data_IF_860143994939
#
_entry.id   IF_860143994939
#
_cell.length_a   1.000
_cell.length_b   1.000
_cell.length_c   1.000
_cell.angle_alpha   90.00
_cell.angle_beta   90.00
_cell.angle_gamma   90.00
#
_symmetry.space_group_name_H-M   'P 1'
#
loop_
_entity.id
_entity.type
_entity.pdbx_description
1 polymer ?
#
# COMPACT_ATOMS: atom_id res chain seq x y z
N UNK A 1 -4.56 21.84 -27.77
CA UNK A 1 -3.74 21.80 -26.43
C UNK A 1 -4.60 20.74 -25.24
N UNK A 2 -3.59 19.99 -24.93
CA UNK A 2 -4.37 18.30 -24.51
C UNK A 2 -4.83 18.45 -23.11
N UNK A 3 -6.00 18.95 -23.34
CA UNK A 3 -7.06 18.69 -21.69
C UNK A 3 -6.18 18.45 -20.27
N UNK A 4 -5.80 18.95 -19.70
CA UNK A 4 -5.30 18.43 -18.76
C UNK A 4 -5.75 18.11 -17.57
N UNK A 5 -4.95 16.75 -17.35
CA UNK A 5 -5.66 15.17 -16.86
C UNK A 5 -6.29 15.57 -15.55
N UNK A 6 -5.60 17.15 -15.16
CA UNK A 6 -6.04 17.65 -13.52
C UNK A 6 -7.76 17.74 -13.42
N UNK A 7 -8.88 16.65 -12.93
CA UNK A 7 -10.28 16.97 -12.67
C UNK A 7 -9.99 18.52 -11.60
N UNK A 8 -10.94 19.14 -11.32
CA UNK A 8 -11.53 20.24 -11.03
C UNK A 8 -10.98 20.58 -9.21
N UNK A 9 -11.18 19.28 -9.16
CA UNK A 9 -10.75 18.96 -7.21
C UNK A 9 -9.31 19.11 -7.09
N UNK A 10 -8.21 18.49 -8.09
CA UNK A 10 -7.16 18.68 -8.34
C UNK A 10 -6.56 20.10 -8.29
N UNK A 11 -7.07 20.50 -9.18
CA UNK A 11 -6.65 22.33 -9.40
C UNK A 11 -7.40 22.88 -8.20
N UNK A 12 -8.68 22.71 -7.32
CA UNK A 12 -8.70 23.54 -6.14
C UNK A 12 -8.15 23.25 -5.19
N UNK A 13 -7.88 21.61 -5.12
CA UNK A 13 -6.60 21.65 -3.83
C UNK A 13 -5.54 22.09 -4.10
N UNK A 14 -4.53 22.14 -5.05
CA UNK A 14 -3.68 23.02 -5.66
C UNK A 14 -3.42 24.14 -5.44
N UNK A 15 -4.64 24.71 -5.72
CA UNK A 15 -4.79 26.44 -5.16
C UNK A 15 -5.03 26.86 -3.92
N UNK A 16 -5.34 25.96 -3.18
CA UNK A 16 -5.58 25.86 -1.70
C UNK A 16 -3.93 25.80 -0.87
N UNK A 17 -3.26 24.24 -1.54
CA UNK A 17 -2.06 23.81 -0.72
C UNK A 17 -0.79 24.68 -1.16
N UNK A 18 -0.81 25.15 -2.85
CA UNK A 18 0.47 25.27 -3.03
C UNK A 18 0.95 26.53 -2.69
N UNK A 19 0.12 27.72 -2.64
CA UNK A 19 0.74 28.78 -2.00
C UNK A 19 1.20 28.87 -0.57
N UNK A 20 0.70 28.27 0.52
CA UNK A 20 1.18 28.15 1.78
C UNK A 20 2.57 27.78 1.29
N UNK A 21 2.38 26.47 0.75
CA UNK A 21 3.78 25.28 0.99
C UNK A 21 4.79 26.37 0.53
N UNK A 22 4.85 26.92 -0.95
CA UNK A 22 6.10 27.70 -1.79
C UNK A 22 5.96 28.83 -0.38
N UNK A 23 5.14 28.93 0.10
CA UNK A 23 5.78 30.93 0.96
C UNK A 23 6.18 29.88 2.23
N UNK A 24 5.78 28.53 2.86
CA UNK A 24 6.59 28.41 4.36
C UNK A 24 7.79 27.00 4.19
N UNK A 25 8.09 26.22 2.98
CA UNK A 25 8.61 25.71 2.54
C UNK A 25 9.58 25.73 1.47
N UNK A 26 11.00 25.39 1.18
CA UNK A 26 11.89 24.95 0.37
C UNK A 26 11.71 23.64 -0.27
N UNK A 27 11.96 23.88 -1.52
CA UNK A 27 11.79 22.32 -2.24
C UNK A 27 12.47 22.10 -3.78
N UNK A 28 13.08 21.07 -3.05
CA UNK A 28 13.80 20.14 -4.22
C UNK A 28 13.48 18.96 -4.76
N UNK A 29 13.04 19.21 -6.31
CA UNK A 29 12.22 18.26 -6.48
C UNK A 29 13.48 17.49 -8.03
N UNK A 30 13.59 15.98 -7.88
CA UNK A 30 14.56 15.45 -8.83
C UNK A 30 14.00 14.06 -9.29
N UNK A 31 14.66 14.00 -10.72
CA UNK A 31 13.92 12.51 -11.17
C UNK A 31 12.56 12.68 -11.70
N UNK A 32 12.16 13.70 -12.26
CA UNK A 32 10.68 13.92 -12.56
C UNK A 32 10.57 13.28 -14.28
N UNK A 33 12.07 12.90 -14.87
CA UNK A 33 12.19 12.46 -16.54
C UNK A 33 12.11 10.63 -16.17
N UNK A 34 11.90 10.28 -14.87
CA UNK A 34 11.06 9.00 -14.57
C UNK A 34 9.91 8.49 -14.38
N UNK A 35 8.90 9.65 -14.25
CA UNK A 35 7.79 9.54 -14.49
C UNK A 35 6.83 9.04 -15.81
N UNK A 36 6.55 8.39 -15.99
CA UNK A 36 5.68 7.93 -17.35
C UNK A 36 4.65 9.18 -17.81
N UNK A 37 5.20 9.51 -18.95
CA UNK A 37 3.83 10.69 -19.54
C UNK A 37 2.97 10.11 -20.01
N UNK A 38 2.70 8.70 -20.18
CA UNK A 38 1.39 7.88 -20.87
C UNK A 38 1.37 6.61 -19.81
N UNK A 39 0.20 5.90 -19.54
CA UNK A 39 -0.19 4.47 -19.27
C UNK A 39 0.01 4.87 -17.85
N UNK A 40 -0.69 3.47 -17.36
CA UNK A 40 -1.04 3.36 -15.67
C UNK A 40 0.46 2.69 -14.92
N UNK A 41 0.72 3.82 -13.80
CA UNK A 41 2.20 2.71 -12.72
C UNK A 41 2.06 3.39 -11.77
N UNK A 42 2.49 2.91 -11.18
CA UNK A 42 2.64 2.92 -9.22
C UNK A 42 4.23 2.95 -8.90
N UNK A 43 3.95 4.11 -8.06
CA UNK A 43 4.80 4.90 -6.80
C UNK A 43 5.00 4.12 -5.96
N UNK A 44 6.24 3.68 -5.31
CA UNK A 44 6.61 3.06 -3.94
C UNK A 44 7.40 3.95 -3.39
N UNK A 45 6.52 4.55 -2.02
CA UNK A 45 7.26 5.90 -1.85
C UNK A 45 7.64 5.65 -0.06
N UNK A 46 8.88 5.96 0.25
CA UNK A 46 8.69 6.50 1.96
C UNK A 46 8.21 6.68 2.76
N UNK A 47 7.51 7.00 4.15
CA UNK A 47 6.86 7.82 4.91
C UNK A 47 7.50 7.87 5.96
N UNK A 48 7.80 9.22 6.14
CA UNK A 48 8.54 9.63 7.74
C UNK A 48 7.63 10.78 8.21
N UNK A 49 6.31 11.43 7.86
CA UNK A 49 5.87 12.42 7.82
C UNK A 49 4.69 12.24 7.55
N UNK A 50 3.40 12.65 8.43
CA UNK A 50 2.52 13.13 7.84
C UNK A 50 1.87 14.31 6.62
N UNK A 51 3.04 14.89 6.58
CA UNK A 51 3.39 15.88 5.43
C UNK A 51 3.80 15.22 4.10
N UNK A 52 4.01 14.06 4.24
CA UNK A 52 4.76 13.51 2.60
C UNK A 52 3.58 13.49 1.61
N UNK A 53 2.48 13.20 2.53
CA UNK A 53 1.62 12.87 1.19
C UNK A 53 1.26 14.05 0.26
N UNK A 54 1.04 15.10 1.08
CA UNK A 54 1.11 16.78 0.70
C UNK A 54 2.67 17.26 -0.66
N UNK A 55 3.58 16.75 0.06
CA UNK A 55 5.07 16.81 -0.21
C UNK A 55 4.81 16.20 -1.88
N UNK A 56 4.40 14.91 -1.78
CA UNK A 56 4.64 14.30 -3.29
C UNK A 56 3.63 14.74 -4.34
N UNK A 57 2.28 14.99 -3.48
CA UNK A 57 1.08 15.06 -4.34
C UNK A 57 1.43 16.72 -5.40
N UNK A 58 2.53 17.67 -4.50
CA UNK A 58 3.41 18.71 -5.10
C UNK A 58 4.38 18.52 -6.23
N UNK A 59 5.41 17.44 -5.72
CA UNK A 59 5.92 16.56 -6.88
C UNK A 59 5.12 16.13 -7.74
N UNK A 60 4.17 15.04 -7.50
CA UNK A 60 3.66 14.83 -8.75
C UNK A 60 2.54 15.81 -9.64
N UNK A 61 1.88 16.78 -8.51
CA UNK A 61 1.36 17.82 -10.05
C UNK A 61 2.20 18.62 -10.62
N UNK A 62 3.71 18.58 -10.61
CA UNK A 62 4.48 19.42 -11.38
C UNK A 62 4.70 18.63 -12.96
N UNK A 63 4.58 16.96 -12.86
CA UNK A 63 4.64 15.60 -13.45
C UNK A 63 3.56 16.13 -14.88
N UNK A 64 2.29 16.40 -13.97
CA UNK A 64 1.00 15.95 -15.32
C UNK A 64 0.32 14.96 -14.96
N UNK A 65 0.65 13.84 -13.85
CA UNK A 65 0.38 12.72 -13.83
C UNK A 65 -0.23 12.47 -12.11
N UNK A 66 -1.21 13.62 -11.83
CA UNK A 66 -1.71 12.86 -10.66
C UNK A 66 -1.57 11.87 -9.83
N UNK A 67 -1.54 11.89 -8.24
CA UNK A 67 -1.49 10.51 -7.59
C UNK A 67 -2.59 10.14 -7.15
N UNK A 68 -3.69 9.15 -7.34
CA UNK A 68 -4.48 8.33 -6.47
C UNK A 68 -3.80 7.46 -5.27
N UNK A 69 -3.91 8.03 -3.90
CA UNK A 69 -3.17 7.81 -2.91
C UNK A 69 -4.67 6.63 -2.02
N UNK A 70 -3.96 5.82 -1.30
CA UNK A 70 -4.26 4.87 -0.86
C UNK A 70 -4.80 5.37 0.57
N UNK A 71 -6.07 6.40 0.57
CA UNK A 71 -6.21 6.96 2.22
C UNK A 71 -7.18 5.97 2.84
N UNK A 72 -6.63 6.29 4.33
CA UNK A 72 -7.97 5.47 5.29
C UNK A 72 -9.43 6.21 5.26
N UNK A 73 -10.11 4.93 5.02
CA UNK A 73 -11.38 5.44 4.54
C UNK A 73 -12.32 5.68 5.50
N UNK A 74 -11.94 6.38 6.86
CA UNK A 74 -13.01 6.98 7.78
C UNK A 74 -12.35 8.92 7.28
N UNK A 75 -11.34 9.57 6.45
CA UNK A 75 -11.32 10.42 6.03
C UNK A 75 -12.42 11.06 5.07
N UNK A 76 -12.75 9.46 4.15
CA UNK A 76 -14.33 9.95 3.43
C UNK A 76 -15.43 10.23 4.10
N UNK A 77 -15.18 9.73 5.15
CA UNK A 77 -16.41 10.30 5.88
C UNK A 77 -16.86 11.76 6.92
N UNK A 78 -15.80 12.00 6.82
CA UNK A 78 -15.71 13.89 7.03
C UNK A 78 -16.38 14.87 6.23
N UNK A 79 -16.73 15.66 6.58
CA UNK A 79 -17.65 16.27 5.75
C UNK A 79 -16.85 17.36 4.60
N UNK A 80 -16.83 17.94 3.77
CA UNK A 80 -16.07 18.25 2.96
C UNK A 80 -15.21 17.50 2.55
N UNK A 81 -14.28 17.23 3.10
CA UNK A 81 -13.05 16.52 3.32
C UNK A 81 -13.12 15.06 2.19
N UNK A 82 -14.25 14.13 2.39
CA UNK A 82 -14.35 13.19 1.82
C UNK A 82 -14.89 12.87 0.33
N UNK A 83 -15.83 14.52 0.41
CA UNK A 83 -16.44 15.16 -1.36
C UNK A 83 -14.71 15.50 -1.80
N UNK A 84 -13.64 16.26 -1.63
CA UNK A 84 -12.27 16.32 -1.88
C UNK A 84 -11.86 15.64 -2.68
N UNK A 85 -11.86 14.28 -1.37
CA UNK A 85 -10.97 12.83 -2.09
C UNK A 85 -11.78 12.54 -2.77
N UNK A 86 -12.93 11.86 -3.13
CA UNK A 86 -13.49 11.54 -4.21
C UNK A 86 -13.40 12.08 -5.82
N UNK A 87 -13.66 13.67 -5.21
CA UNK A 87 -13.39 14.43 -6.13
C UNK A 87 -11.92 14.21 -6.89
N UNK A 88 -10.85 13.74 -6.11
CA UNK A 88 -9.62 13.44 -6.85
C UNK A 88 -9.21 12.24 -6.99
N UNK A 89 -10.76 11.26 -6.96
CA UNK A 89 -10.18 9.80 -6.99
C UNK A 89 -9.79 9.13 -6.36
N UNK A 90 -9.68 9.58 -5.12
CA UNK A 90 -8.43 8.63 -3.50
C UNK A 90 -9.15 7.65 -3.65
N UNK A 91 -8.25 6.82 -3.28
CA UNK A 91 -8.82 5.26 -2.82
C UNK A 91 -8.92 4.82 -1.54
N UNK A 92 -10.10 4.76 -1.26
CA UNK A 92 -10.42 4.42 0.90
C UNK A 92 -9.73 2.97 1.27
N UNK A 93 -8.98 2.90 1.58
CA UNK A 93 -8.51 1.49 2.90
C UNK A 93 -9.05 1.26 4.15
N UNK A 94 -9.71 0.28 3.98
CA UNK A 94 -9.71 -0.47 5.50
C UNK A 94 -9.49 -1.20 5.56
N UNK A 95 -9.24 -1.13 7.39
CA UNK A 95 -8.47 -2.04 8.40
C UNK A 95 -9.20 -3.91 8.06
N UNK A 96 -10.19 -3.88 7.57
CA UNK A 96 -10.85 -4.95 7.68
C UNK A 96 -10.46 -5.75 6.27
N UNK A 97 -10.27 -6.96 6.49
CA UNK A 97 -9.69 -8.25 5.52
C UNK A 97 -10.46 -7.71 3.82
N UNK A 98 -12.53 -8.07 4.12
CA UNK A 98 -13.01 -7.89 2.74
C UNK A 98 -12.96 -6.79 2.25
N UNK A 99 -12.98 -5.92 3.08
CA UNK A 99 -12.77 -4.38 2.23
C UNK A 99 -11.46 -3.87 1.32
N UNK A 100 -10.53 -4.76 2.19
CA UNK A 100 -8.79 -4.66 1.30
C UNK A 100 -9.16 -4.98 -0.42
N UNK A 101 -9.39 -6.57 -0.32
CA UNK A 101 -9.89 -6.33 -1.65
C UNK A 101 -10.46 -5.54 -2.52
N UNK A 102 -11.42 -4.81 -2.11
CA UNK A 102 -12.14 -3.43 -2.72
C UNK A 102 -10.91 -2.86 -3.29
N UNK A 103 -9.92 -1.58 -2.23
CA UNK A 103 -9.23 -0.98 -2.25
C UNK A 103 -7.89 -1.71 -3.51
N UNK A 104 -7.50 -2.86 -3.25
CA UNK A 104 -6.85 -3.41 -4.02
C UNK A 104 -7.19 -3.24 -5.46
N UNK A 105 -8.49 -3.74 -5.71
CA UNK A 105 -9.90 -3.73 -7.10
C UNK A 105 -9.31 -2.00 -7.60
N UNK A 106 -9.56 -1.28 -6.95
CA UNK A 106 -9.86 -0.03 -7.64
C UNK A 106 -8.14 0.72 -7.62
N UNK A 107 -7.39 -0.27 -7.01
CA UNK A 107 -5.75 0.60 -7.63
C UNK A 107 -5.60 0.01 -8.71
N UNK A 108 -5.58 -1.61 -8.99
CA UNK A 108 -5.71 -2.22 -9.98
C UNK A 108 -6.24 -1.39 -11.62
N UNK A 109 -8.08 -1.32 -10.68
CA UNK A 109 -8.41 -0.38 -11.87
C UNK A 109 -7.54 0.92 -12.52
N UNK A 110 -7.41 1.42 -11.36
CA UNK A 110 -6.62 2.69 -11.63
C UNK A 110 -5.83 2.52 -12.69
N UNK A 111 -4.58 1.92 -12.04
CA UNK A 111 -3.58 1.67 -13.22
C UNK A 111 -3.94 1.23 -14.49
N UNK A 112 -4.84 0.21 -14.67
CA UNK A 112 -5.76 -0.20 -16.35
C UNK A 112 -5.95 1.16 -16.95
N UNK A 113 -6.66 2.13 -15.84
CA UNK A 113 -7.08 3.61 -16.72
C UNK A 113 -5.95 4.36 -17.18
N UNK A 114 -4.68 3.76 -17.06
CA UNK A 114 -3.73 4.95 -17.12
C UNK A 114 -3.67 6.01 -16.20
N UNK A 115 -4.16 5.57 -14.86
CA UNK A 115 -3.61 6.70 -13.28
C UNK A 115 -2.34 6.26 -12.93
N UNK A 116 -1.60 7.21 -12.28
CA UNK A 116 -1.02 7.18 -11.30
C UNK A 116 -1.43 6.57 -9.84
N UNK A 117 -0.94 5.14 -9.58
CA UNK A 117 -1.27 4.52 -8.06
C UNK A 117 -0.04 4.87 -6.89
N UNK A 118 0.07 5.68 -6.36
CA UNK A 118 1.06 6.39 -5.34
C UNK A 118 0.57 4.94 -3.79
N UNK A 119 2.01 4.00 -3.53
CA UNK A 119 1.40 3.06 -2.72
C UNK A 119 3.07 4.08 -1.45
N UNK A 120 2.90 3.92 -0.43
CA UNK A 120 3.48 3.88 1.15
C UNK A 120 3.43 2.74 1.66
N UNK A 121 4.45 1.80 0.78
CA UNK A 121 4.43 0.32 1.07
C UNK A 121 4.54 -0.32 2.68
N UNK A 122 5.26 0.59 3.76
CA UNK A 122 5.42 0.50 4.69
C UNK A 122 3.58 0.32 5.27
N UNK A 123 2.94 1.00 4.98
CA UNK A 123 1.55 0.72 5.52
C UNK A 123 1.47 1.47 6.71
N UNK A 124 2.13 2.30 7.08
CA UNK A 124 2.10 3.57 8.33
C UNK A 124 3.72 4.31 8.32
N UNK A 125 3.80 5.86 8.93
CA UNK A 125 4.94 6.23 9.11
C UNK A 125 5.78 4.97 9.52
N UNK A 126 6.82 4.90 9.07
CA UNK A 126 8.12 4.27 10.01
C UNK A 126 8.38 4.77 11.43
N UNK A 127 8.53 3.68 11.99
CA UNK A 127 8.88 3.19 13.29
C UNK A 127 10.38 3.62 13.61
N UNK A 128 10.90 3.20 12.48
CA UNK A 128 12.75 3.50 12.75
C UNK A 128 13.35 4.59 13.11
N UNK A 129 14.11 4.50 14.32
CA UNK A 129 14.46 5.88 14.91
C UNK A 129 15.27 6.64 13.81
N UNK A 130 16.06 6.03 13.31
CA UNK A 130 17.03 6.95 11.91
C UNK A 130 16.10 6.98 11.30
N UNK A 131 14.59 6.87 10.97
CA UNK A 131 14.02 7.44 9.73
C UNK A 131 13.96 6.38 8.64
N UNK A 132 14.77 5.41 8.54
CA UNK A 132 14.95 4.81 7.45
C UNK A 132 13.35 3.83 7.03
N UNK A 133 12.80 3.41 5.74
CA UNK A 133 12.03 3.04 5.07
C UNK A 133 11.74 1.41 5.84
N UNK A 134 10.58 0.95 6.42
CA UNK A 134 10.58 -0.53 6.93
C UNK A 134 10.15 -1.25 6.25
N UNK A 135 10.18 -2.92 6.57
CA UNK A 135 9.57 -3.88 5.71
C UNK A 135 8.43 -3.47 5.27
N UNK A 136 8.16 -3.66 3.74
CA UNK A 136 7.10 -3.08 2.86
C UNK A 136 5.73 -4.02 3.24
N UNK A 137 5.11 -3.93 2.97
CA UNK A 137 3.96 -4.59 2.70
C UNK A 137 3.76 -5.37 0.89
N UNK A 138 2.72 -6.37 0.97
CA UNK A 138 3.07 -7.25 -0.55
C UNK A 138 2.26 -6.24 -1.71
N UNK A 139 1.53 -5.15 -1.36
CA UNK A 139 0.31 -4.66 -1.95
C UNK A 139 1.28 -4.23 -3.18
N UNK A 140 2.07 -3.10 -3.04
CA UNK A 140 2.47 -2.98 -4.24
C UNK A 140 2.94 -3.73 -5.12
N UNK A 141 4.26 -4.70 -4.94
CA UNK A 141 4.75 -5.76 -6.24
C UNK A 141 3.32 -6.12 -6.53
N UNK A 142 2.03 -6.45 -5.41
CA UNK A 142 0.69 -7.53 -6.30
C UNK A 142 0.35 -6.43 -7.35
N UNK A 143 0.21 -4.94 -7.49
CA UNK A 143 -0.44 -4.41 -8.13
C UNK A 143 0.76 -4.18 -9.45
N UNK A 144 1.83 -4.19 -9.10
CA UNK A 144 2.43 -3.94 -10.34
C UNK A 144 2.73 -5.71 -11.46
N UNK A 145 2.85 -6.58 -10.34
CA UNK A 145 2.51 -7.92 -10.81
C UNK A 145 1.78 -8.19 -11.99
N UNK A 146 0.53 -7.89 -10.96
CA UNK A 146 -0.89 -8.60 -11.82
C UNK A 146 -1.17 -7.82 -13.21
N UNK A 147 -0.74 -6.15 -13.04
CA UNK A 147 -1.10 -5.50 -13.86
C UNK A 147 -0.01 -4.74 -15.13
N UNK A 148 1.68 -5.64 -14.65
CA UNK A 148 2.69 -4.92 -16.04
C UNK A 148 3.09 -3.73 -15.68
N UNK A 149 2.35 -3.40 -14.90
CA UNK A 149 2.68 -1.71 -14.84
C UNK A 149 3.95 -1.16 -14.18
N UNK A 150 5.11 0.07 -14.87
CA UNK A 150 6.11 0.01 -13.71
C UNK A 150 5.71 0.70 -12.89
N UNK A 151 6.87 0.24 -11.91
CA UNK A 151 7.03 0.46 -10.30
C UNK A 151 8.39 1.50 -10.32
N UNK A 152 7.82 2.85 -9.84
CA UNK A 152 8.74 4.01 -9.72
C UNK A 152 9.17 4.02 -8.02
N UNK A 153 10.26 3.75 -8.01
CA UNK A 153 10.81 3.57 -6.81
C UNK A 153 10.77 5.77 -6.22
N UNK A 154 10.31 5.87 -5.11
CA UNK A 154 10.52 7.48 -4.24
C UNK A 154 11.12 7.36 -3.45
N UNK A 155 11.92 8.49 -2.64
CA UNK A 155 12.73 8.90 -1.59
C UNK A 155 11.91 10.17 -1.27
N UNK A 156 11.76 10.52 0.07
CA UNK A 156 11.25 11.70 0.34
C UNK A 156 12.27 12.12 1.93
N UNK A 157 12.42 13.16 1.87
CA UNK A 157 13.02 13.68 3.43
C UNK A 157 12.94 15.43 3.07
N UNK A 158 12.45 15.32 4.76
CA UNK A 158 12.81 17.03 5.48
C UNK A 158 11.27 17.14 5.76
N UNK A 159 10.28 16.82 5.38
CA UNK A 159 8.80 16.95 5.70
C UNK A 159 8.95 16.21 7.26
N UNK A 160 8.94 15.89 7.84
CA UNK A 160 9.18 15.17 9.17
C UNK A 160 10.10 16.63 10.10
N UNK A 161 10.47 17.45 9.27
CA UNK A 161 11.41 18.50 9.86
C UNK A 161 9.91 19.73 10.06
N UNK A 162 8.79 20.00 9.17
CA UNK A 162 7.97 20.48 9.56
C UNK A 162 7.06 19.74 10.32
N UNK A 163 6.31 18.31 10.27
CA UNK A 163 5.13 17.87 10.41
C UNK A 163 5.86 16.47 11.19
N UNK A 164 6.82 16.14 12.42
CA UNK A 164 7.40 14.99 12.48
C UNK A 164 6.52 14.38 13.02
N UNK A 165 6.94 12.83 12.91
CA UNK A 165 6.21 11.81 13.24
C UNK A 165 5.54 12.09 14.74
N UNK A 166 3.68 11.54 15.09
CA UNK A 166 3.22 11.48 16.22
C UNK A 166 3.23 10.19 17.03
N UNK A 167 4.15 9.96 18.31
CA UNK A 167 4.16 8.52 18.88
C UNK A 167 3.61 9.19 20.12
N UNK A 168 2.40 8.34 20.39
CA UNK A 168 1.88 8.53 21.95
C UNK A 168 2.67 8.25 22.92
N UNK A 169 2.99 9.03 23.90
CA UNK A 169 3.88 8.20 24.80
C UNK A 169 5.54 8.33 24.21
N UNK A 170 6.06 8.56 23.59
CA UNK A 170 7.39 8.78 23.67
C UNK A 170 7.57 10.28 24.05
N UNK A 171 8.91 10.17 24.95
CA UNK A 171 9.33 11.51 25.53
C UNK A 171 9.99 12.56 24.07
N UNK A 172 9.82 13.75 24.37
CA UNK A 172 10.61 14.77 23.21
C UNK A 172 9.43 15.07 22.44
N UNK A 173 10.08 15.77 20.76
CA UNK A 173 9.14 15.44 19.87
C UNK A 173 8.11 15.09 19.12
N UNK A 174 8.39 14.03 19.15
CA UNK A 174 8.08 12.36 18.32
C UNK A 174 6.51 12.64 19.70
N UNK A 175 6.86 12.67 20.51
CA UNK A 175 5.32 12.60 21.93
C UNK A 175 3.75 13.24 21.91
N UNK A 176 4.72 14.84 20.54
CA UNK A 176 3.55 15.99 20.57
C UNK A 176 3.55 16.15 19.27
N UNK A 177 2.00 16.01 19.17
CA UNK A 177 1.90 17.19 17.24
C UNK A 177 2.09 18.73 17.64
N UNK A 178 2.94 19.03 16.46
CA UNK A 178 3.65 20.17 16.40
C UNK A 178 4.32 20.49 14.89
N UNK A 179 3.93 21.57 14.50
CA UNK A 179 4.07 21.91 13.20
C UNK A 179 5.16 23.32 13.49
N UNK A 180 6.33 23.12 12.58
CA UNK A 180 7.44 24.06 12.49
C UNK A 180 7.69 24.64 11.62
N UNK A 181 7.57 26.22 11.17
CA UNK A 181 7.33 26.62 10.14
C UNK A 181 7.93 27.19 9.70
N UNK A 182 9.52 27.50 11.05
CA UNK A 182 10.40 28.15 11.16
C UNK A 182 11.74 27.61 11.39
N UNK A 183 12.78 27.56 11.34
CA UNK A 183 13.12 27.99 9.56
C UNK A 183 12.82 27.14 8.72
N UNK A 184 12.46 28.08 7.49
CA UNK A 184 12.08 26.68 6.45
C UNK A 184 12.35 25.34 6.06
N UNK A 185 11.91 24.18 6.37
CA UNK A 185 12.52 23.30 5.65
C UNK A 185 12.27 22.86 4.50
N UNK A 186 13.52 22.14 3.97
CA UNK A 186 13.36 21.73 2.71
C UNK A 186 13.06 20.49 2.46
N UNK A 187 11.50 20.57 1.61
CA UNK A 187 10.89 19.28 1.22
C UNK A 187 11.60 18.82 0.20
N UNK A 188 12.43 17.53 0.18
CA UNK A 188 12.92 16.73 -1.05
C UNK A 188 12.54 16.10 -1.21
N UNK A 189 12.19 15.37 -2.65
CA UNK A 189 11.81 14.20 -3.89
C UNK A 189 12.51 14.28 -4.42
N UNK A 190 13.23 12.41 -4.83
CA UNK A 190 13.69 11.83 -5.72
C UNK A 190 13.07 10.80 -6.24
N UNK A 191 12.59 11.01 -7.40
CA UNK A 191 11.95 9.45 -7.64
C UNK A 191 13.21 8.96 -8.69
N UNK A 192 13.32 7.38 -8.78
CA UNK A 192 14.38 6.90 -9.18
C UNK A 192 13.85 6.17 -11.01
N UNK A 193 14.47 5.55 -11.69
CA UNK A 193 13.94 4.67 -12.55
C UNK A 193 13.35 3.59 -12.48
N UNK A 194 12.66 3.04 -13.29
CA UNK A 194 11.64 1.76 -12.99
C UNK A 194 12.25 0.44 -12.26
N UNK A 195 11.85 0.43 -11.39
CA UNK A 195 12.68 -0.70 -10.76
C UNK A 195 12.31 -2.23 -11.54
N UNK A 196 13.01 -3.01 -11.83
CA UNK A 196 13.51 -3.93 -13.10
C UNK A 196 12.91 -5.17 -11.77
N UNK A 197 11.84 -5.80 -12.32
CA UNK A 197 10.99 -6.66 -11.83
C UNK A 197 10.55 -7.97 -12.47
N UNK A 198 11.68 -8.05 -14.06
CA UNK A 198 11.42 -8.98 -15.22
C UNK A 198 11.19 -10.12 -14.39
N UNK A 199 12.25 -10.42 -13.30
CA UNK A 199 12.48 -11.81 -12.99
C UNK A 199 10.91 -12.30 -12.18
N UNK A 200 10.26 -11.40 -11.95
CA UNK A 200 8.80 -11.71 -11.33
C UNK A 200 7.89 -12.25 -12.13
N UNK A 201 7.48 -11.60 -12.75
CA UNK A 201 6.76 -11.69 -14.16
C UNK A 201 6.07 -12.83 -14.49
N UNK A 202 6.90 -13.72 -15.04
CA UNK A 202 6.62 -15.01 -15.13
C UNK A 202 6.39 -15.98 -14.34
N UNK A 203 6.35 -16.01 -13.11
CA UNK A 203 6.53 -16.57 -12.13
C UNK A 203 5.00 -16.79 -11.72
N UNK A 204 4.48 -17.52 -10.79
CA UNK A 204 3.35 -17.97 -10.20
C UNK A 204 3.35 -16.72 -8.82
N UNK A 205 2.04 -16.34 -8.68
CA UNK A 205 2.00 -15.09 -7.32
C UNK A 205 1.50 -16.03 -6.62
N UNK A 206 2.91 -16.04 -6.07
CA UNK A 206 2.34 -16.70 -4.33
C UNK A 206 3.26 -15.81 -3.55
N UNK A 207 3.19 -16.13 -2.09
CA UNK A 207 3.65 -15.12 -1.27
C UNK A 207 4.94 -14.85 -1.09
N UNK A 208 5.91 -15.85 -1.82
CA UNK A 208 7.18 -15.65 -1.70
C UNK A 208 8.14 -14.48 -2.85
N UNK A 209 7.14 -15.00 -4.13
CA UNK A 209 7.55 -13.80 -4.97
C UNK A 209 7.08 -12.35 -4.54
N UNK A 210 5.70 -12.33 -3.95
CA UNK A 210 5.41 -11.13 -3.47
C UNK A 210 6.01 -10.38 -2.81
N UNK A 211 6.70 -11.19 -1.72
CA UNK A 211 8.01 -10.79 -0.62
C UNK A 211 8.84 -10.10 -1.35
N UNK A 212 9.90 -11.14 -2.25
CA UNK A 212 10.85 -11.02 -2.70
C UNK A 212 10.69 -9.74 -3.82
N UNK A 213 10.01 -9.55 -4.41
CA UNK A 213 9.46 -8.39 -5.25
C UNK A 213 8.98 -7.24 -4.79
N UNK A 214 8.88 -6.63 -3.21
CA UNK A 214 8.44 -5.91 -2.76
C UNK A 214 10.03 -5.63 -1.77
N UNK A 215 10.73 -6.83 -1.60
CA UNK A 215 12.12 -6.19 -1.10
C UNK A 215 12.92 -5.53 -2.11
N UNK A 216 13.12 -5.67 -3.21
CA UNK A 216 13.36 -5.08 -4.21
C UNK A 216 12.94 -3.90 -4.85
N UNK A 217 11.85 -3.55 -4.28
CA UNK A 217 11.05 -1.95 -4.53
C UNK A 217 11.49 -1.61 -3.36
N UNK A 218 11.64 -2.17 -2.10
CA UNK A 218 12.21 -1.25 -0.92
C UNK A 218 13.62 -1.13 -1.06
N UNK A 219 14.48 -2.14 -1.71
CA UNK A 219 15.55 -1.75 -1.78
C UNK A 219 16.26 -0.38 -2.69
N UNK A 220 15.35 -0.12 -3.86
CA UNK A 220 15.55 0.88 -4.45
C UNK A 220 14.88 2.39 -4.03
N UNK A 221 14.37 2.10 -2.99
CA UNK A 221 13.42 3.28 -2.16
C UNK A 221 14.91 3.62 -1.62
N UNK A 222 15.46 2.30 -0.28
CA UNK A 222 16.42 2.93 0.79
C UNK A 222 17.05 3.42 -0.29
N UNK A 223 18.16 3.02 -1.28
CA UNK A 223 18.87 3.44 -2.00
C UNK A 223 18.42 5.05 -2.36
N UNK A 224 17.27 5.39 -3.07
CA UNK A 224 17.17 6.53 -2.93
C UNK A 224 17.46 7.35 -2.02
N UNK A 225 16.75 6.82 -1.00
CA UNK A 225 16.98 8.17 0.09
C UNK A 225 18.29 8.06 0.92
N UNK A 226 19.03 7.16 0.52
CA UNK A 226 20.94 7.00 1.02
C UNK A 226 21.54 7.98 0.40
N UNK A 227 21.04 8.06 -0.98
CA UNK A 227 21.72 9.47 -2.09
C UNK A 227 20.86 10.92 -1.27
N UNK A 228 20.10 10.88 -1.33
CA UNK A 228 19.19 12.18 -0.89
C UNK A 228 19.73 12.27 0.74
N UNK A 229 20.02 11.60 1.54
CA UNK A 229 20.49 11.97 2.74
C UNK A 229 22.15 12.43 2.57
N UNK A 230 22.95 11.43 1.76
CA UNK A 230 24.27 11.43 1.80
C UNK A 230 24.72 10.60 3.13
N UNK A 231 23.94 9.21 3.66
CA UNK A 231 24.25 8.46 4.45
C UNK A 231 23.88 7.01 4.02
N UNK A 232 24.66 6.54 5.02
CA UNK A 232 24.77 4.89 4.79
C UNK A 232 23.41 4.28 5.08
N UNK A 233 22.47 3.65 4.39
CA UNK A 233 21.43 2.45 4.78
C UNK A 233 21.53 1.29 6.05
N UNK A 234 20.47 1.03 6.79
CA UNK A 234 20.72 0.03 8.14
C UNK A 234 21.00 -1.77 6.98
N UNK A 235 22.19 -1.83 7.80
CA UNK A 235 22.17 -3.72 6.85
C UNK A 235 21.08 -4.40 7.14
N UNK A 236 20.49 -4.18 8.11
CA UNK A 236 18.96 -5.25 8.01
C UNK A 236 17.59 -3.34 8.48
N UNK A 237 16.76 -3.96 7.60
CA UNK A 237 15.39 -3.21 7.56
C UNK A 237 14.69 -3.30 9.07
N UNK A 238 14.14 -2.20 9.07
CA UNK A 238 13.26 -2.58 10.91
C UNK A 238 12.18 -2.72 10.41
N UNK A 239 11.81 -4.33 10.93
CA UNK A 239 10.53 -4.72 10.77
C UNK A 239 9.79 -4.88 12.40
N UNK A 240 8.31 -4.03 12.08
CA UNK A 240 7.30 -4.07 13.17
C UNK A 240 6.83 -5.56 13.82
N UNK A 241 6.59 -6.52 12.84
CA UNK A 241 6.58 -7.69 13.33
C UNK A 241 7.34 -8.64 14.09
N UNK A 242 8.34 -8.55 13.66
CA UNK A 242 9.92 -8.92 15.10
C UNK A 242 9.82 -7.76 15.74
N UNK A 243 9.83 -6.81 15.62
CA UNK A 243 9.80 -5.91 16.88
C UNK A 243 8.93 -6.54 17.99
N UNK A 244 7.49 -6.29 17.28
CA UNK A 244 6.55 -6.67 17.82
C UNK A 244 6.41 -7.86 18.78
N UNK A 245 6.61 -8.56 18.20
CA UNK A 245 6.89 -10.30 18.54
C UNK A 245 7.88 -10.69 19.81
N UNK A 246 9.20 -9.80 19.59
CA UNK A 246 10.39 -9.92 20.55
C UNK A 246 10.05 -8.73 21.85
N UNK A 247 9.24 -7.43 21.49
CA UNK A 247 8.46 -6.88 22.96
C UNK A 247 7.06 -7.96 23.09
N UNK A 248 6.67 -8.81 23.04
CA UNK A 248 5.41 -9.48 23.09
C UNK A 248 5.96 -10.41 24.06
N UNK A 249 7.53 -10.83 23.53
CA UNK A 249 8.29 -12.18 24.64
C UNK A 249 8.47 -11.78 25.51
N UNK A 250 9.20 -10.46 25.41
CA UNK A 250 9.87 -9.93 26.77
C UNK A 250 8.86 -9.50 28.07
N UNK A 251 7.35 -9.41 27.48
CA UNK A 251 6.76 -9.10 28.14
C UNK A 251 5.41 -10.20 29.01
N UNK A 252 5.70 -11.31 28.13
CA UNK A 252 5.05 -12.82 28.71
C UNK A 252 6.17 -13.24 29.27
N UNK A 253 7.79 -13.23 29.46
CA UNK A 253 8.55 -13.74 29.98
C UNK A 253 8.87 -15.17 29.27
N UNK A 254 8.60 -15.29 28.12
CA UNK A 254 8.95 -16.82 27.74
C UNK A 254 10.59 -16.23 26.46
N UNK A 255 11.01 -16.87 26.83
CA UNK A 255 12.44 -16.78 26.08
C UNK A 255 12.59 -16.59 24.17
N UNK A 256 12.93 -15.99 23.72
CA UNK A 256 13.24 -15.86 22.51
C UNK A 256 13.72 -17.15 21.91
N UNK A 257 12.84 -18.12 21.33
CA UNK A 257 13.53 -19.57 20.85
C UNK A 257 14.45 -18.98 20.09
N UNK A 258 15.56 -19.61 20.58
CA UNK A 258 17.14 -19.74 19.42
C UNK A 258 16.88 -19.82 18.03
N UNK A 259 17.53 -19.57 16.95
CA UNK A 259 17.32 -20.24 15.75
C UNK A 259 17.98 -21.21 15.35
N UNK A 260 17.38 -22.21 15.05
CA UNK A 260 17.59 -23.48 15.31
C UNK A 260 18.45 -23.39 13.78
N UNK A 261 19.60 -24.38 13.94
CA UNK A 261 20.68 -24.68 12.85
C UNK A 261 20.14 -26.19 12.00
N UNK A 262 20.78 -26.50 11.07
CA UNK A 262 19.99 -27.15 10.13
C UNK A 262 19.71 -28.32 10.49
N UNK A 263 18.50 -29.18 10.35
CA UNK A 263 18.21 -30.39 10.76
C UNK A 263 18.94 -31.25 9.31
N UNK A 264 19.38 -32.30 9.53
CA UNK A 264 19.90 -33.03 8.70
C UNK A 264 18.74 -34.20 8.60
N UNK A 265 18.42 -34.15 7.11
CA UNK A 265 17.22 -35.37 6.91
C UNK A 265 17.85 -36.81 6.41
N UNK A 266 17.43 -37.60 7.32
CA UNK A 266 17.82 -39.05 6.71
C UNK A 266 16.92 -40.09 7.18
N UNK A 267 16.02 -40.12 5.80
CA UNK A 267 14.61 -41.19 6.46
C UNK A 267 15.05 -42.55 6.71
N UNK A 268 14.08 -43.53 6.41
CA UNK A 268 13.86 -45.24 6.54
C UNK A 268 14.21 -45.46 8.20
N UNK A 269 12.72 -46.15 8.39
CA UNK A 269 12.26 -47.61 7.84
C UNK A 269 10.72 -47.80 8.55
N UNK A 270 9.83 -48.74 7.62
CA UNK A 270 8.47 -49.14 7.68
C UNK A 270 8.14 -50.10 8.68
N UNK A 271 6.77 -50.25 9.22
CA UNK A 271 6.12 -52.23 9.37
C UNK A 271 5.04 -51.60 9.67
N UNK A 272 4.06 -52.05 8.74
CA UNK A 272 2.88 -53.37 8.94
C UNK A 272 1.83 -52.72 9.65
N UNK A 273 0.70 -52.33 9.07
CA UNK A 273 -0.63 -53.07 9.02
C UNK A 273 -1.60 -54.08 9.93
N UNK A 274 -2.43 -54.41 10.27
CA UNK A 274 -3.41 -54.13 9.33
C UNK A 274 -5.21 -53.68 9.93
N UNK A 275 -6.26 -53.09 8.72
CA UNK A 275 -7.34 -52.92 8.61
C UNK A 275 -7.82 -54.36 8.71
N UNK A 276 -9.35 -54.13 9.51
CA UNK A 276 -10.81 -53.75 9.09
C UNK A 276 -11.29 -54.86 10.17
N UNK A 277 -12.95 -54.75 10.39
CA UNK A 277 -13.90 -54.32 9.04
C UNK A 277 -15.40 -53.62 9.38
N UNK A 278 -16.05 -53.63 8.41
CA UNK A 278 -17.73 -52.25 8.95
C UNK A 278 -18.29 -53.30 9.07
N UNK A 279 -19.46 -53.06 9.36
CA UNK A 279 -20.79 -53.26 9.41
C UNK A 279 -21.27 -52.43 9.88
N UNK A 280 -22.93 -51.61 9.95
CA UNK A 280 -23.86 -52.06 9.19
C UNK A 280 -25.23 -52.06 9.48
N UNK A 281 -25.94 -51.13 8.62
CA UNK A 281 -27.33 -50.56 8.82
C UNK A 281 -28.31 -50.43 9.51
N UNK A 282 -28.82 -48.80 9.46
CA UNK A 282 -30.34 -48.32 9.62
C UNK A 282 -31.70 -48.64 10.19
N UNK A 283 -33.01 -48.32 10.00
CA UNK A 283 -33.18 -46.94 9.76
C UNK A 283 -34.43 -46.40 10.49
N UNK A 284 -34.84 -45.46 9.93
CA UNK A 284 -36.71 -44.77 10.19
C UNK A 284 -37.01 -44.30 10.76
N UNK A 285 -37.80 -42.94 11.00
CA UNK A 285 -39.02 -42.58 10.70
C UNK A 285 -38.95 -41.09 10.78
N UNK A 286 -40.17 -39.97 10.42
CA UNK A 286 -40.98 -40.35 9.31
C UNK A 286 -42.08 -39.52 9.71
N UNK A 287 -41.95 -38.16 9.09
CA UNK A 287 -43.45 -37.38 8.69
C UNK A 287 -43.18 -36.08 7.92
N UNK A 288 -43.06 -36.31 6.88
CA UNK A 288 -44.40 -35.72 6.00
C UNK A 288 -44.63 -33.92 6.46
N UNK A 289 -44.79 -33.24 5.54
CA UNK A 289 -45.79 -33.47 4.29
C UNK A 289 -45.17 -32.17 2.79
N UNK A 290 -45.74 -32.76 2.29
CA UNK A 290 -45.70 -32.30 0.64
C UNK A 290 -46.22 -30.93 0.24
N UNK A 291 -45.80 -30.46 -0.88
CA UNK A 291 -46.94 -29.46 -1.88
C UNK A 291 -45.86 -28.72 -2.93
N UNK A 292 -46.31 -29.77 -3.48
CA UNK A 292 -45.52 -28.95 -4.73
C UNK A 292 -46.52 -28.94 -6.14
N UNK A 293 -46.32 -28.28 -7.62
CA UNK A 293 -46.37 -27.47 -8.20
C UNK A 293 -47.31 -27.20 -9.41
N UNK A 294 -47.39 -26.12 -10.18
CA UNK A 294 -47.52 -25.80 -12.00
C UNK A 294 -47.27 -24.47 -12.12
N UNK A 295 -46.62 -23.63 -13.08
CA UNK A 295 -46.56 -23.38 -14.05
C UNK A 295 -48.07 -23.36 -15.14
N UNK A 296 -48.16 -22.85 -16.32
CA UNK A 296 -47.36 -22.20 -17.18
C UNK A 296 -48.32 -21.11 -17.80
N UNK A 297 -47.63 -19.98 -18.98
CA UNK A 297 -48.38 -19.51 -19.87
C UNK A 297 -48.59 -17.99 -19.96
N UNK A 298 -47.28 -17.30 -20.82
CA UNK A 298 -47.42 -16.55 -22.09
C UNK A 298 -48.35 -16.22 -22.66
N UNK A 299 -48.30 -14.68 -23.26
CA UNK A 299 -48.69 -14.22 -24.35
C UNK A 299 -48.54 -12.92 -24.47
N UNK A 300 -47.47 -12.47 -25.30
CA UNK A 300 -47.34 -11.36 -26.48
C UNK A 300 -48.35 -10.12 -26.05
N UNK A 301 -47.57 -9.34 -26.84
CA UNK A 301 -47.87 -8.08 -27.97
C UNK A 301 -47.93 -6.43 -27.48
N UNK A 302 -47.45 -5.76 -28.56
CA UNK A 302 -47.36 -4.47 -28.87
C UNK A 302 -47.62 -3.07 -27.77
N UNK A 303 -46.80 -2.01 -28.18
CA UNK A 303 -46.67 -1.49 -29.58
C UNK A 303 -47.10 -0.02 -29.10
N UNK A 304 -46.30 1.26 -29.32
CA UNK A 304 -47.25 2.05 -30.15
C UNK A 304 -47.01 3.76 -29.31
N UNK A 305 -45.96 4.62 -29.58
CA UNK A 305 -46.03 6.01 -29.56
C UNK A 305 -47.23 6.71 -28.57
N UNK A 306 -46.64 7.32 -27.63
CA UNK A 306 -46.66 9.87 -27.98
C UNK A 306 -45.71 9.84 -27.22
#
# INVERSE_FOLDING_TARGET
MARSPYGFWYRFVAAVLKPPLLLLTKREWQGMEHIPAEGGFVTAVNHNSYLDPVAYAHFQYNTGRPPRFLAKSSLFHIAGVGTVLRGMKQIPVYRDSADAAKAFRAAVDAVGRGECVAVYPEGTLTRDPDLWPMAGKTGVARIALMTGAPVIPVAQWGAHQVVPRWIRGAAGPEGKFRVRLFPRATLRVLAGPPVDLSEFRDRELNADVLRAATDRIMDAVTELLAELRGEEPPGVRFDMRASGAATRAQLSGEPAGRPDAPATNQASTASDAPLAPEAGLAPEKGSDDAGTPRAVHETDGEGISR
#
